data_IF_161687409927
#
_entry.id   IF_161687409927
#
_cell.length_a   1.000
_cell.length_b   1.000
_cell.length_c   1.000
_cell.angle_alpha   90.00
_cell.angle_beta   90.00
_cell.angle_gamma   90.00
#
_symmetry.space_group_name_H-M   'P 1'
#
loop_
_entity.id
_entity.type
_entity.pdbx_description
1 polymer ?
#
# COMPACT_ATOMS: atom_id res chain seq x y z
N UNK A 1 -24.60 -9.42 5.70
CA UNK A 1 -26.21 -10.38 4.89
C UNK A 1 -25.54 -11.66 5.58
N UNK A 2 -26.33 -12.47 5.53
CA UNK A 2 -26.10 -13.91 5.41
C UNK A 2 -27.50 -14.45 4.25
N UNK A 3 -26.57 -15.50 3.59
CA UNK A 3 -27.20 -15.97 2.23
C UNK A 3 -27.18 -17.10 2.50
N UNK A 4 -28.61 -18.35 3.17
CA UNK A 4 -28.44 -19.64 2.67
C UNK A 4 -27.93 -20.06 1.21
N UNK A 5 -27.47 -20.77 0.79
CA UNK A 5 -27.43 -21.91 -0.43
C UNK A 5 -27.90 -22.92 -0.50
N UNK A 6 -28.57 -23.37 -1.32
CA UNK A 6 -28.57 -24.82 -1.72
C UNK A 6 -27.63 -25.91 -1.59
N UNK A 7 -28.53 -26.58 -0.39
CA UNK A 7 -27.65 -27.99 -0.32
C UNK A 7 -28.32 -29.25 -1.13
N UNK A 8 -27.80 -29.13 -1.93
CA UNK A 8 -28.54 -30.89 -2.73
C UNK A 8 -28.30 -32.17 -2.13
N UNK A 9 -27.05 -32.09 -1.17
CA UNK A 9 -26.50 -33.52 -0.57
C UNK A 9 -26.62 -33.89 0.86
N UNK A 10 -25.95 -32.88 1.44
CA UNK A 10 -25.62 -32.41 2.83
C UNK A 10 -26.59 -32.13 4.09
N UNK A 11 -26.73 -32.60 5.44
CA UNK A 11 -27.31 -32.39 6.12
C UNK A 11 -27.50 -30.89 6.68
N UNK A 12 -26.14 -30.52 6.02
CA UNK A 12 -25.58 -29.05 6.61
C UNK A 12 -25.89 -28.01 5.94
N UNK A 13 -26.22 -26.75 5.81
CA UNK A 13 -27.12 -25.41 4.84
C UNK A 13 -25.63 -24.93 4.93
N UNK A 14 -24.90 -24.83 3.89
CA UNK A 14 -23.88 -23.78 3.02
C UNK A 14 -24.66 -22.24 4.06
N UNK A 15 -24.18 -21.70 4.33
CA UNK A 15 -24.30 -20.21 4.55
C UNK A 15 -22.80 -18.99 3.95
N UNK A 16 -23.27 -18.36 2.95
CA UNK A 16 -22.76 -17.48 2.38
C UNK A 16 -22.51 -16.59 3.16
N UNK A 17 -21.65 -16.15 3.69
CA UNK A 17 -21.81 -14.61 4.41
C UNK A 17 -21.05 -12.93 3.56
N UNK A 18 -22.01 -12.39 3.42
CA UNK A 18 -21.66 -11.46 2.14
C UNK A 18 -20.91 -10.47 3.81
N UNK A 19 -19.83 -9.86 3.87
CA UNK A 19 -19.54 -8.60 4.44
C UNK A 19 -19.60 -7.88 3.60
N UNK A 20 -20.32 -6.71 3.47
CA UNK A 20 -19.78 -5.19 3.27
C UNK A 20 -19.20 -4.60 3.34
N UNK A 21 -17.59 -4.86 3.43
CA UNK A 21 -16.86 -3.85 3.81
C UNK A 21 -16.31 -2.94 2.55
N UNK A 22 -16.81 -1.57 2.02
CA UNK A 22 -16.17 -0.89 1.49
C UNK A 22 -15.08 0.15 2.18
N UNK A 23 -13.87 -0.90 1.89
CA UNK A 23 -12.59 0.02 2.50
C UNK A 23 -12.22 0.83 1.31
N UNK A 24 -12.71 2.58 1.61
CA UNK A 24 -12.16 3.20 0.93
C UNK A 24 -10.39 3.41 0.48
N UNK A 25 -9.99 3.82 -0.65
CA UNK A 25 -8.36 3.82 -0.75
C UNK A 25 -8.13 4.63 -0.06
N UNK A 26 -7.06 4.05 0.06
CA UNK A 26 -5.91 5.55 1.32
C UNK A 26 -5.36 5.97 -0.36
N UNK A 27 -5.56 7.52 0.44
CA UNK A 27 -4.97 8.65 -0.68
C UNK A 27 -3.55 8.59 -0.18
N UNK A 28 -3.37 8.37 1.38
CA UNK A 28 -1.49 8.12 1.51
C UNK A 28 -0.48 7.46 0.43
N UNK A 29 -0.26 8.50 0.09
CA UNK A 29 1.47 7.52 -0.58
C UNK A 29 1.73 6.83 -0.03
N UNK A 30 2.06 5.34 -0.38
CA UNK A 30 2.60 4.11 0.38
C UNK A 30 4.00 3.97 -0.76
N UNK A 31 5.01 3.59 -0.42
CA UNK A 31 6.18 3.23 -1.18
C UNK A 31 6.58 1.70 -0.76
N UNK A 32 6.30 0.52 -1.98
CA UNK A 32 6.56 -0.46 -1.82
C UNK A 32 7.84 -1.20 -1.66
N UNK A 33 7.87 -2.06 -0.87
CA UNK A 33 9.57 -2.60 -1.07
C UNK A 33 9.64 -3.36 -1.77
N UNK A 34 9.02 -3.87 -3.33
CA UNK A 34 9.50 -4.65 -4.07
C UNK A 34 9.76 -3.68 -5.43
N UNK A 35 9.07 -2.41 -5.33
CA UNK A 35 9.18 -1.59 -6.44
C UNK A 35 10.57 -1.42 -7.05
N UNK A 36 11.64 -1.39 -6.29
CA UNK A 36 13.25 -1.53 -6.67
C UNK A 36 13.52 -2.42 -7.55
N UNK A 37 12.38 -3.85 -7.56
CA UNK A 37 12.60 -4.60 -8.48
C UNK A 37 12.07 -4.66 -9.74
N UNK A 38 10.97 -3.48 -9.88
CA UNK A 38 10.76 -3.45 -11.24
C UNK A 38 11.88 -2.18 -12.31
N UNK A 39 11.27 -3.06 -13.62
CA UNK A 39 11.82 -1.67 -14.56
C UNK A 39 11.64 -0.86 -14.47
N UNK A 40 12.51 0.79 -14.91
CA UNK A 40 12.06 1.84 -14.70
C UNK A 40 11.77 2.81 -13.37
N UNK A 41 12.13 2.05 -12.60
CA UNK A 41 12.19 2.67 -11.36
C UNK A 41 12.91 3.48 -10.89
N UNK A 42 14.47 2.67 -11.28
CA UNK A 42 15.71 3.28 -10.64
C UNK A 42 15.78 4.58 -11.68
N UNK A 43 15.52 4.45 -12.78
CA UNK A 43 15.64 5.92 -13.83
C UNK A 43 14.48 6.75 -13.52
N UNK A 44 13.08 6.60 -13.31
CA UNK A 44 12.14 7.61 -12.65
C UNK A 44 13.15 8.22 -11.28
N UNK A 45 13.31 7.17 -10.55
CA UNK A 45 14.28 8.04 -9.43
C UNK A 45 15.31 9.29 -9.35
N UNK A 46 16.25 8.46 -10.30
CA UNK A 46 17.30 9.47 -10.91
C UNK A 46 16.52 10.67 -11.44
N UNK A 47 15.74 10.49 -12.40
CA UNK A 47 15.13 11.56 -13.57
C UNK A 47 14.71 12.73 -12.81
N UNK A 48 13.52 12.33 -11.67
CA UNK A 48 12.93 13.39 -10.71
C UNK A 48 13.93 13.88 -9.65
N UNK A 49 15.30 13.07 -8.95
CA UNK A 49 15.91 13.69 -8.30
C UNK A 49 16.79 14.92 -8.57
N UNK A 50 16.98 14.58 -10.06
CA UNK A 50 18.03 15.71 -10.89
C UNK A 50 16.95 16.97 -11.50
N UNK A 51 15.78 16.50 -11.60
CA UNK A 51 14.77 17.53 -12.14
C UNK A 51 14.92 19.15 -11.62
N UNK A 52 14.98 18.85 -10.32
CA UNK A 52 15.27 19.96 -9.00
C UNK A 52 16.74 20.50 -8.80
N UNK A 53 17.15 21.63 -9.71
CA UNK A 53 18.46 21.95 -9.64
C UNK A 53 18.35 22.57 -7.99
N UNK A 54 19.42 23.33 -7.96
CA UNK A 54 19.80 23.97 -6.50
C UNK A 54 18.55 25.34 -6.46
N UNK A 55 17.54 25.25 -5.34
CA UNK A 55 16.82 25.64 -5.55
C UNK A 55 17.08 26.64 -4.01
N UNK A 56 16.65 27.93 -4.64
CA UNK A 56 17.24 28.97 -3.48
C UNK A 56 16.39 28.77 -2.37
N UNK A 57 16.98 28.34 -1.12
CA UNK A 57 16.69 27.84 0.64
C UNK A 57 17.68 27.55 1.02
N UNK A 58 17.22 27.07 2.37
CA UNK A 58 18.41 26.32 2.87
C UNK A 58 18.05 24.84 2.55
N UNK A 59 19.09 23.55 2.63
CA UNK A 59 19.10 22.78 2.07
C UNK A 59 17.94 21.99 2.71
N UNK A 60 17.52 21.46 4.30
CA UNK A 60 16.10 21.15 4.42
C UNK A 60 15.02 21.39 3.44
N UNK A 61 14.90 23.08 3.40
CA UNK A 61 13.71 23.35 2.12
C UNK A 61 13.59 22.40 0.84
N UNK A 62 15.03 22.45 0.52
CA UNK A 62 15.52 21.73 -0.82
C UNK A 62 15.36 20.16 -0.80
N UNK A 63 15.06 20.10 0.18
CA UNK A 63 15.64 18.57 0.68
C UNK A 63 14.15 17.74 0.85
N UNK A 64 12.97 18.81 0.89
CA UNK A 64 11.83 19.04 1.73
C UNK A 64 11.00 18.79 0.06
N UNK A 65 11.32 19.70 -1.02
CA UNK A 65 11.09 19.47 -2.22
C UNK A 65 11.48 18.52 -3.15
N UNK A 66 12.37 17.89 -2.89
CA UNK A 66 13.19 16.62 -4.14
C UNK A 66 12.08 16.02 -3.63
N UNK A 67 11.79 15.44 -1.98
CA UNK A 67 10.89 14.25 -1.64
C UNK A 67 9.36 14.64 -2.15
N UNK A 68 8.96 15.92 -1.56
CA UNK A 68 7.66 16.18 -2.81
C UNK A 68 7.56 15.66 -4.13
N UNK A 69 8.34 16.39 -5.16
CA UNK A 69 8.72 15.82 -6.87
C UNK A 69 8.86 14.56 -6.75
N UNK A 70 9.93 13.77 -6.34
CA UNK A 70 9.78 12.42 -6.08
C UNK A 70 8.78 11.19 -5.78
N UNK A 71 8.09 11.62 -4.54
CA UNK A 71 6.75 11.23 -4.38
C UNK A 71 5.78 11.14 -5.69
N UNK A 72 5.56 12.33 -6.07
CA UNK A 72 4.59 12.52 -6.79
C UNK A 72 5.23 11.85 -8.68
N UNK A 73 6.51 11.55 -8.71
CA UNK A 73 7.29 10.71 -9.69
C UNK A 73 6.50 9.31 -9.01
N UNK A 74 6.95 9.13 -8.25
CA UNK A 74 6.94 7.45 -8.55
C UNK A 74 5.53 7.25 -8.07
N UNK A 75 4.12 7.98 -7.85
CA UNK A 75 2.65 7.77 -7.44
C UNK A 75 2.71 8.01 -9.09
N UNK A 76 2.30 8.69 -10.21
CA UNK A 76 2.51 8.57 -11.21
C UNK A 76 3.31 7.13 -11.83
N UNK A 77 4.30 6.75 -11.97
CA UNK A 77 4.77 5.34 -12.29
C UNK A 77 4.28 4.39 -11.76
N UNK A 78 3.88 4.71 -10.40
CA UNK A 78 3.18 3.24 -9.94
C UNK A 78 2.24 3.00 -10.60
N UNK A 79 1.06 4.06 -11.09
CA UNK A 79 0.06 3.68 -12.00
C UNK A 79 -0.04 2.49 -13.28
N UNK A 80 1.22 2.86 -13.55
CA UNK A 80 1.82 1.77 -14.82
C UNK A 80 1.87 0.48 -14.41
N UNK A 81 1.99 -0.07 -13.18
CA UNK A 81 2.09 -1.33 -12.33
C UNK A 81 0.65 -1.92 -12.22
N UNK A 82 0.53 -2.81 -12.82
CA UNK A 82 -0.60 -3.85 -13.32
C UNK A 82 -1.15 -4.42 -11.62
N UNK A 83 -2.31 -4.90 -11.37
CA UNK A 83 -2.60 -4.98 -10.51
C UNK A 83 -2.14 -6.39 -9.92
N UNK A 84 -1.35 -6.36 -8.97
CA UNK A 84 -1.10 -7.87 -8.78
C UNK A 84 -1.49 -9.27 -8.82
N UNK A 85 -2.95 -8.83 -8.37
CA UNK A 85 -3.71 -9.92 -8.04
C UNK A 85 -4.69 -10.26 -9.31
N UNK A 86 -4.42 -9.42 -10.19
CA UNK A 86 -4.99 -9.60 -11.37
C UNK A 86 -3.76 -10.32 -12.31
N UNK A 87 -2.41 -9.71 -12.08
CA UNK A 87 -1.56 -10.45 -12.69
C UNK A 87 -1.26 -12.01 -12.40
N UNK A 88 -1.66 -12.58 -10.17
CA UNK A 88 -1.79 -13.84 -10.43
C UNK A 88 -2.48 -14.70 -11.04
N UNK A 89 -3.60 -14.21 -11.51
CA UNK A 89 -4.92 -14.78 -11.67
C UNK A 89 -4.61 -15.11 -13.41
N UNK A 90 -4.29 -13.81 -14.04
CA UNK A 90 -3.80 -13.98 -15.35
C UNK A 90 -2.77 -15.59 -15.62
N UNK A 91 -2.13 -15.22 -14.94
CA UNK A 91 -0.69 -16.46 -14.36
C UNK A 91 -1.61 -17.92 -14.26
N UNK A 92 -1.69 -18.00 -13.73
CA UNK A 92 -2.94 -19.16 -13.10
C UNK A 92 -3.97 -19.80 -13.95
N UNK A 93 -4.35 -18.64 -14.48
CA UNK A 93 -5.51 -19.10 -16.41
C UNK A 93 -4.10 -19.99 -17.06
N UNK A 94 -3.30 -19.17 -17.53
CA UNK A 94 -2.72 -19.77 -18.73
C UNK A 94 -1.72 -21.02 -18.29
N UNK A 95 -1.14 -21.36 -17.03
CA UNK A 95 -1.09 -22.36 -16.36
C UNK A 95 -2.03 -23.78 -16.56
N UNK A 96 -3.13 -23.19 -16.22
CA UNK A 96 -4.85 -23.97 -16.01
C UNK A 96 -5.29 -24.14 -17.72
N UNK A 97 -4.71 -23.52 -18.36
CA UNK A 97 -5.06 -23.43 -19.79
C UNK A 97 -3.87 -24.58 -21.02
N UNK A 98 -2.37 -24.74 -20.04
CA UNK A 98 -1.68 -25.56 -20.47
C UNK A 98 -2.20 -27.19 -19.72
N UNK A 99 -1.69 -27.10 -18.73
CA UNK A 99 -2.23 -28.03 -18.08
C UNK A 99 -3.50 -29.35 -18.91
N UNK A 100 -4.40 -28.21 -18.96
CA UNK A 100 -5.96 -28.69 -19.85
C UNK A 100 -5.38 -29.05 -20.82
N UNK A 101 -4.68 -28.97 -22.03
CA UNK A 101 -3.81 -29.38 -23.05
C UNK A 101 -3.17 -30.66 -22.71
N UNK A 102 -2.53 -31.03 -21.94
CA UNK A 102 -1.80 -31.72 -21.63
C UNK A 102 -2.40 -33.03 -20.90
N UNK A 103 -3.86 -32.41 -20.80
CA UNK A 103 -4.74 -34.07 -20.57
C UNK A 103 -4.97 -34.65 -22.04
N UNK A 104 -5.16 -33.73 -22.98
CA UNK A 104 -5.50 -34.35 -24.12
C UNK A 104 -4.43 -34.68 -24.57
N UNK A 105 -3.17 -34.01 -25.33
CA UNK A 105 -1.96 -34.55 -25.76
C UNK A 105 -0.83 -34.17 -25.44
N UNK A 106 0.51 -34.29 -25.22
CA UNK A 106 1.58 -33.73 -25.07
C UNK A 106 2.02 -32.49 -25.76
N UNK A 107 2.56 -31.52 -24.29
CA UNK A 107 2.89 -30.51 -24.73
C UNK A 107 4.27 -30.13 -25.43
N UNK A 108 4.10 -29.35 -26.78
CA UNK A 108 4.83 -29.11 -27.51
C UNK A 108 6.26 -28.13 -26.57
N UNK A 109 7.29 -28.25 -27.04
CA UNK A 109 8.48 -27.74 -26.55
C UNK A 109 8.40 -26.74 -25.94
N UNK A 110 7.69 -25.62 -27.15
CA UNK A 110 7.53 -24.20 -27.03
C UNK A 110 6.16 -23.81 -26.01
N UNK A 111 5.02 -24.77 -25.43
CA UNK A 111 4.43 -24.46 -24.52
C UNK A 111 4.69 -25.40 -23.01
N UNK A 112 5.60 -25.88 -23.16
CA UNK A 112 6.66 -26.13 -21.95
C UNK A 112 7.43 -25.56 -21.35
N UNK A 113 8.27 -24.71 -22.80
CA UNK A 113 8.68 -23.47 -21.97
C UNK A 113 8.33 -22.17 -21.68
N UNK A 114 6.85 -21.79 -22.17
CA UNK A 114 5.85 -21.18 -21.88
C UNK A 114 5.89 -21.49 -20.40
N UNK A 115 4.76 -22.39 -20.14
CA UNK A 115 4.65 -23.22 -18.94
C UNK A 115 6.11 -22.85 -17.53
N UNK A 116 7.38 -23.08 -18.10
CA UNK A 116 8.04 -22.98 -16.98
C UNK A 116 8.25 -21.01 -16.96
N UNK A 117 7.99 -20.24 -18.19
CA UNK A 117 8.78 -19.11 -17.61
C UNK A 117 7.22 -18.38 -17.09
N UNK A 118 6.01 -18.92 -17.30
CA UNK A 118 4.60 -18.22 -16.22
C UNK A 118 5.17 -18.95 -15.09
N UNK A 119 5.67 -19.95 -14.57
CA UNK A 119 5.86 -20.19 -13.32
C UNK A 119 6.46 -19.45 -12.25
N UNK A 120 7.66 -19.32 -13.31
CA UNK A 120 8.55 -18.50 -12.24
C UNK A 120 7.91 -16.85 -11.90
N UNK A 121 7.39 -16.67 -13.11
CA UNK A 121 6.90 -14.79 -12.96
C UNK A 121 5.84 -15.40 -12.07
N UNK A 122 5.07 -15.95 -12.07
CA UNK A 122 3.98 -16.45 -10.69
C UNK A 122 4.66 -16.21 -9.44
N UNK A 123 5.53 -17.04 -9.09
CA UNK A 123 6.55 -17.29 -7.58
C UNK A 123 6.88 -15.86 -7.54
N UNK A 124 7.83 -14.84 -8.35
CA UNK A 124 8.27 -13.68 -8.41
C UNK A 124 6.50 -13.13 -8.10
N UNK A 125 5.66 -13.07 -9.03
CA UNK A 125 4.27 -12.37 -7.85
C UNK A 125 3.95 -12.69 -6.73
N UNK A 126 3.73 -13.87 -6.80
CA UNK A 126 3.71 -14.49 -5.07
C UNK A 126 4.51 -13.36 -4.28
N UNK A 127 5.86 -13.91 -4.14
CA UNK A 127 6.42 -12.65 -3.52
C UNK A 127 6.33 -11.35 -3.32
N UNK A 128 6.19 -10.62 -4.19
CA UNK A 128 5.64 -9.39 -3.98
C UNK A 128 4.34 -8.94 -2.95
N UNK A 129 3.24 -10.04 -3.53
CA UNK A 129 2.18 -10.11 -2.81
C UNK A 129 2.36 -10.61 -0.92
N UNK A 130 3.48 -11.50 -0.94
CA UNK A 130 4.17 -11.51 0.25
C UNK A 130 4.25 -9.83 1.06
N UNK A 131 5.31 -9.89 0.37
CA UNK A 131 5.90 -8.24 0.31
C UNK A 131 5.28 -7.21 0.97
N UNK A 132 3.75 -7.33 0.34
CA UNK A 132 2.74 -6.40 0.33
C UNK A 132 2.25 -6.22 1.47
N UNK A 133 1.64 -7.78 1.62
CA UNK A 133 0.83 -7.84 3.08
C UNK A 133 1.69 -7.94 4.34
N UNK A 134 2.89 -8.50 4.27
CA UNK A 134 3.77 -8.02 5.54
C UNK A 134 3.73 -6.87 5.66
N UNK A 135 4.21 -6.03 5.20
CA UNK A 135 4.42 -4.33 5.34
C UNK A 135 3.07 -3.81 5.93
N UNK A 136 1.65 -4.34 5.39
CA UNK A 136 0.62 -3.79 6.18
C UNK A 136 0.24 -4.70 7.47
N UNK A 137 0.93 -5.67 7.69
CA UNK A 137 0.51 -6.15 8.70
C UNK A 137 2.17 -6.10 9.63
N UNK A 138 1.84 -4.71 10.70
CA UNK A 138 3.14 -4.48 11.81
C UNK A 138 3.79 -5.39 12.49
N UNK A 139 3.84 -7.00 12.17
CA UNK A 139 3.98 -7.61 13.23
C UNK A 139 5.56 -7.91 13.05
N UNK A 140 6.23 -7.39 14.18
CA UNK A 140 7.82 -7.62 14.32
C UNK A 140 8.14 -8.82 14.25
N UNK A 141 7.57 -9.41 14.72
CA UNK A 141 7.91 -11.12 15.48
C UNK A 141 7.82 -12.09 14.71
N UNK A 142 6.98 -11.74 13.33
CA UNK A 142 7.51 -13.25 12.18
C UNK A 142 8.87 -13.37 11.55
N UNK A 143 9.81 -13.62 12.42
CA UNK A 143 11.09 -14.10 11.72
C UNK A 143 10.89 -15.18 11.12
N UNK A 144 10.99 -15.34 9.71
CA UNK A 144 11.31 -16.69 9.07
C UNK A 144 10.63 -18.18 9.25
N UNK A 145 9.90 -18.17 7.91
CA UNK A 145 9.54 -19.39 8.04
C UNK A 145 8.03 -19.84 7.30
N UNK A 146 7.06 -19.24 7.31
CA UNK A 146 5.74 -19.59 6.54
C UNK A 146 5.11 -18.04 5.92
N UNK A 147 5.12 -18.60 4.51
CA UNK A 147 4.52 -17.58 3.71
C UNK A 147 3.21 -17.50 3.75
N UNK A 148 2.68 -17.29 4.85
CA UNK A 148 1.13 -17.45 5.25
C UNK A 148 0.33 -15.98 5.40
N UNK A 149 0.26 -15.63 3.54
CA UNK A 149 -0.40 -14.54 2.91
C UNK A 149 -1.73 -14.71 2.73
N UNK A 150 -2.84 -15.60 3.56
CA UNK A 150 -3.82 -15.47 4.50
C UNK A 150 -3.39 -15.13 5.83
N UNK A 151 -2.77 -15.45 6.54
CA UNK A 151 -2.49 -14.86 7.54
C UNK A 151 -2.47 -13.22 7.77
N UNK A 152 -1.63 -13.18 7.32
CA UNK A 152 -1.43 -11.51 7.00
C UNK A 152 -2.49 -10.75 6.70
N UNK A 153 -3.11 -11.45 5.99
CA UNK A 153 -4.60 -10.75 4.90
C UNK A 153 -5.45 -10.65 6.05
N UNK A 154 -5.86 -11.73 6.87
CA UNK A 154 -6.71 -11.90 8.12
C UNK A 154 -6.42 -10.73 8.93
N UNK A 155 -5.03 -11.12 9.22
CA UNK A 155 -4.41 -9.77 10.27
C UNK A 155 -4.72 -8.25 9.53
N UNK A 156 -4.46 -8.07 8.95
CA UNK A 156 -4.61 -6.58 8.29
C UNK A 156 -6.47 -6.06 8.29
N UNK A 157 -7.16 -7.24 7.77
CA UNK A 157 -8.61 -7.29 7.82
C UNK A 157 -8.59 -6.97 9.37
N UNK A 158 -8.33 -7.32 10.33
CA UNK A 158 -8.85 -7.27 11.90
C UNK A 158 -8.45 -6.09 12.57
N UNK A 159 -7.12 -5.46 12.15
CA UNK A 159 -5.85 -4.38 12.32
C UNK A 159 -7.40 -3.33 11.77
N UNK A 160 -7.91 -3.34 10.40
CA UNK A 160 -8.31 -2.55 10.15
C UNK A 160 -10.28 -2.15 10.58
N UNK A 161 -10.57 -3.41 10.79
CA UNK A 161 -11.58 -3.49 11.59
C UNK A 161 -11.96 -3.07 12.86
N UNK A 162 -10.82 -2.91 13.71
CA UNK A 162 -10.36 -2.47 15.10
C UNK A 162 -10.49 -0.84 15.08
N UNK A 163 -9.57 -0.33 14.35
CA UNK A 163 -9.61 0.94 13.81
C UNK A 163 -10.55 1.70 12.70
N UNK A 164 -11.49 1.09 12.39
CA UNK A 164 -12.63 1.33 11.43
C UNK A 164 -13.74 2.44 12.54
N UNK A 165 -14.07 3.16 12.29
CA UNK A 165 -15.41 3.87 12.96
C UNK A 165 -16.68 3.38 12.09
N UNK A 166 -17.26 2.84 12.36
CA UNK A 166 -18.47 2.61 11.72
C UNK A 166 -19.56 3.74 11.57
N UNK A 167 -19.52 4.17 12.50
CA UNK A 167 -20.94 5.14 12.90
C UNK A 167 -20.15 6.37 13.93
N UNK A 168 -20.64 7.02 13.82
CA UNK A 168 -20.76 8.58 15.10
C UNK A 168 -21.90 8.73 15.64
N UNK A 169 -22.12 9.34 16.25
CA UNK A 169 -23.10 9.91 17.05
C UNK A 169 -22.98 11.57 16.86
N UNK A 170 -23.51 12.60 16.33
CA UNK A 170 -23.81 13.44 16.63
C UNK A 170 -24.09 14.35 17.33
N UNK A 171 -23.94 15.60 17.67
CA UNK A 171 -24.52 16.27 18.92
C UNK A 171 -26.34 16.01 19.13
N UNK A 172 -27.17 15.65 18.40
CA UNK A 172 -28.34 15.92 18.07
C UNK A 172 -28.84 14.31 18.11
N UNK A 173 -27.70 13.39 18.34
CA UNK A 173 -27.82 11.88 19.02
C UNK A 173 -28.43 11.29 17.53
N UNK A 174 -28.45 11.65 16.47
CA UNK A 174 -28.27 10.93 15.42
C UNK A 174 -27.06 10.36 14.75
N UNK A 175 -27.54 8.84 14.07
CA UNK A 175 -26.24 7.98 13.60
C UNK A 175 -25.56 8.45 11.97
N UNK A 176 -24.22 8.82 12.50
CA UNK A 176 -23.77 9.40 10.95
C UNK A 176 -22.49 8.13 10.50
N UNK A 177 -22.83 7.86 9.16
CA UNK A 177 -22.38 6.55 8.79
C UNK A 177 -21.31 6.83 7.53
N UNK A 178 -21.52 8.06 7.31
CA UNK A 178 -20.63 8.67 5.77
C UNK A 178 -19.20 9.07 5.77
N UNK A 179 -18.38 9.06 5.16
CA UNK A 179 -17.34 9.41 5.71
C UNK A 179 -17.32 10.59 5.63
N UNK A 180 -17.31 11.74 5.04
CA UNK A 180 -17.52 12.91 5.21
C UNK A 180 -18.12 12.96 6.16
N UNK A 181 -18.87 13.28 6.29
CA UNK A 181 -19.70 13.81 7.58
C UNK A 181 -18.91 13.22 8.98
N UNK A 182 -19.06 11.75 8.94
CA UNK A 182 -17.82 11.54 10.32
C UNK A 182 -15.93 12.43 10.66
N UNK A 183 -15.55 12.58 9.35
CA UNK A 183 -14.52 13.27 9.25
C UNK A 183 -14.92 15.08 9.98
N UNK A 184 -16.32 15.57 9.35
CA UNK A 184 -16.27 17.10 9.90
C UNK A 184 -16.49 16.90 11.15
N UNK A 185 -17.66 15.82 11.49
CA UNK A 185 -17.76 15.74 13.26
C UNK A 185 -16.51 15.83 13.98
N UNK A 186 -15.32 14.85 13.55
CA UNK A 186 -14.30 14.41 14.17
C UNK A 186 -13.36 15.63 14.29
N UNK A 187 -13.05 16.83 13.33
CA UNK A 187 -12.82 17.54 13.01
C UNK A 187 -13.21 18.82 13.97
N UNK A 188 -14.46 18.86 14.05
CA UNK A 188 -15.19 20.34 14.95
C UNK A 188 -14.78 19.62 16.33
N UNK A 189 -15.06 18.42 16.49
CA UNK A 189 -14.82 17.97 17.84
C UNK A 189 -13.42 18.39 18.51
N UNK A 190 -12.19 17.80 18.02
CA UNK A 190 -10.94 18.01 18.01
C UNK A 190 -10.50 19.86 18.07
N UNK A 191 -11.26 20.48 16.90
CA UNK A 191 -11.13 21.64 16.86
C UNK A 191 -11.40 22.49 18.24
N UNK A 192 -12.90 22.12 18.56
CA UNK A 192 -13.10 22.85 20.05
C UNK A 192 -12.28 22.32 21.06
N UNK A 193 -11.93 21.01 21.26
CA UNK A 193 -11.00 20.28 22.20
C UNK A 193 -9.59 21.09 22.39
N UNK A 194 -8.68 21.16 21.07
CA UNK A 194 -7.62 21.76 20.92
C UNK A 194 -7.61 23.49 20.98
N UNK A 195 -9.07 24.08 20.81
CA UNK A 195 -8.81 25.60 20.74
C UNK A 195 -8.30 26.31 20.06
N UNK A 196 -8.13 27.64 19.58
CA UNK A 196 -7.95 28.05 18.53
C UNK A 196 -6.31 28.62 18.82
N UNK A 197 -5.26 28.40 18.19
CA UNK A 197 -4.12 28.59 18.16
C UNK A 197 -3.30 29.81 18.61
N UNK A 198 -3.14 30.12 19.55
CA UNK A 198 -2.36 31.05 19.89
C UNK A 198 -1.30 31.32 19.65
N UNK A 199 -0.79 32.05 19.21
CA UNK A 199 0.53 32.39 18.69
C UNK A 199 1.61 31.82 20.17
N UNK A 200 2.76 30.91 19.86
CA UNK A 200 3.55 30.78 21.13
C UNK A 200 3.96 31.74 21.81
N UNK A 201 3.79 32.28 23.01
CA UNK A 201 4.19 33.31 23.81
C UNK A 201 5.94 32.75 24.07
N UNK A 202 6.58 31.62 24.06
CA UNK A 202 7.46 31.14 24.26
C UNK A 202 8.50 31.67 23.04
N UNK A 203 9.47 32.30 23.12
CA UNK A 203 10.59 32.79 21.78
C UNK A 203 11.78 31.71 22.20
N UNK A 204 11.67 30.26 21.78
CA UNK A 204 12.61 29.87 21.76
C UNK A 204 14.01 30.23 21.01
N UNK A 205 15.44 30.36 21.53
CA UNK A 205 16.07 31.12 21.14
C UNK A 205 16.78 29.87 20.33
N UNK A 206 16.53 29.43 19.14
CA UNK A 206 16.78 28.19 18.29
C UNK A 206 18.37 28.04 18.00
N UNK A 207 19.21 28.80 17.91
CA UNK A 207 20.60 29.28 17.19
C UNK A 207 21.34 28.38 18.75
N UNK A 208 21.21 28.23 19.62
CA UNK A 208 21.98 28.09 20.51
C UNK A 208 21.51 26.25 20.74
N UNK A 209 20.50 26.11 20.55
CA UNK A 209 19.74 24.70 21.18
C UNK A 209 20.52 23.58 19.48
N UNK A 210 20.27 24.14 18.76
CA UNK A 210 20.73 23.44 17.18
C UNK A 210 22.13 23.60 16.91
N UNK A 211 23.00 22.51 17.21
CA UNK A 211 24.50 22.73 16.58
C UNK A 211 24.75 22.71 15.00
N UNK A 212 24.19 23.92 14.74
CA UNK A 212 24.58 24.43 13.21
C UNK A 212 25.84 23.51 12.41
N UNK A 213 25.99 22.07 12.69
CA UNK A 213 27.13 21.46 12.35
C UNK A 213 26.81 20.10 11.30
N UNK A 214 25.17 20.03 10.94
CA UNK A 214 25.13 18.96 9.71
C UNK A 214 25.09 19.76 8.64
N UNK A 215 26.05 19.86 7.63
CA UNK A 215 25.83 19.83 6.15
C UNK A 215 25.42 18.76 5.56
N UNK A 216 24.38 19.10 5.36
CA UNK A 216 22.85 17.90 4.61
C UNK A 216 23.16 18.46 3.04
N UNK A 217 24.04 19.43 2.52
CA UNK A 217 24.43 19.30 1.33
C UNK A 217 24.87 17.86 0.25
N UNK A 218 25.72 17.29 1.15
CA UNK A 218 25.71 15.62 0.18
C UNK A 218 24.13 14.94 0.21
N UNK A 219 23.11 15.29 1.19
CA UNK A 219 22.20 14.78 0.75
C UNK A 219 20.99 15.27 -0.46
N UNK A 220 21.65 16.17 -1.06
CA UNK A 220 21.41 17.21 -1.99
C UNK A 220 21.88 17.03 -3.41
N UNK A 221 22.56 16.52 -3.56
CA UNK A 221 23.80 16.19 -4.84
C UNK A 221 23.20 14.71 -5.47
N UNK A 222 23.44 14.76 -6.83
CA UNK A 222 23.20 13.61 -7.64
C UNK A 222 23.16 11.92 -6.92
N UNK A 223 22.64 11.30 -7.22
CA UNK A 223 22.81 10.27 -6.88
C UNK A 223 24.31 9.59 -7.74
N UNK A 224 25.42 9.21 -7.10
CA UNK A 224 26.61 8.60 -8.20
C UNK A 224 25.92 7.14 -7.97
N UNK A 225 26.03 6.48 -9.12
CA UNK A 225 26.42 5.13 -9.51
C UNK A 225 27.26 4.33 -9.60
#
# INVERSE_FOLDING_TARGET
MVHPMSKPISDHIPCKIMIGTSIPKSTVFRFENFWPDHPGFLETVQASWSSHGQLRGNSAFTLAQKFKALRHSLKHWSRKLSNLTALIENCNKVIFYLDSFEECRSLVLMEWNLRKIIRVKLLQLLRYKNIYWRKRHTVIRIRLGDECTKYFHAMATLTYRRNSVSQLRDDSGLFVSDHESKAALLWTSFKNRMGVSSSPKMHFYLPNQVQAHHDLSALVQPFST
#
